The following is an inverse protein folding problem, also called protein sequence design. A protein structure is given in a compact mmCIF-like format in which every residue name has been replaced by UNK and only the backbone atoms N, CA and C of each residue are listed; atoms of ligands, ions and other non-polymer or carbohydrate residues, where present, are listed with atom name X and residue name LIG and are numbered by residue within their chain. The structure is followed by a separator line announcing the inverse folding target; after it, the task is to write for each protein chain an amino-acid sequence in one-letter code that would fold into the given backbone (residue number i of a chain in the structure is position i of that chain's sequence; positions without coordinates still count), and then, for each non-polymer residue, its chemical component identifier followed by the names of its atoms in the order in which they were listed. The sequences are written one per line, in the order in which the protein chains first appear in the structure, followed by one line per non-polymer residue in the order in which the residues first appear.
data_IF_266115961759
#
_entry.id   IF_266115961759
#
_cell.length_a   1.000
_cell.length_b   1.000
_cell.length_c   1.000
_cell.angle_alpha   90.00
_cell.angle_beta   90.00
_cell.angle_gamma   90.00
#
_symmetry.space_group_name_H-M   'P 1'
#
loop_
_entity.id
_entity.type
_entity.pdbx_description
1 polymer ?
#
# COMPACT_ATOMS: atom_id res chain seq x y z
N UNK A 1 -17.54 63.32 17.18
CA UNK A 1 -18.21 62.57 16.51
C UNK A 1 -17.83 61.28 16.04
N UNK A 2 -17.71 60.21 15.92
CA UNK A 2 -16.92 58.93 16.07
C UNK A 2 -16.61 58.68 14.32
N UNK A 3 -15.42 58.64 14.03
CA UNK A 3 -15.02 58.05 13.09
C UNK A 3 -14.78 56.56 12.73
N UNK A 4 -16.01 55.61 12.34
CA UNK A 4 -15.83 54.47 12.60
C UNK A 4 -14.69 53.74 11.75
N UNK A 5 -13.87 53.32 12.19
CA UNK A 5 -12.82 52.45 11.16
C UNK A 5 -13.84 51.34 10.76
N UNK A 6 -14.01 51.26 9.70
CA UNK A 6 -14.72 49.91 8.74
C UNK A 6 -13.14 49.10 9.14
N UNK A 7 -13.28 48.05 9.69
CA UNK A 7 -12.49 46.96 10.19
C UNK A 7 -12.67 45.85 8.45
N UNK A 8 -11.60 46.10 7.73
CA UNK A 8 -11.21 45.56 6.65
C UNK A 8 -11.46 43.71 6.58
N UNK A 9 -12.49 43.46 7.13
CA UNK A 9 -12.86 41.80 7.47
C UNK A 9 -13.74 41.94 6.80
N UNK A 10 -14.52 42.30 5.90
CA UNK A 10 -15.26 40.85 5.28
C UNK A 10 -15.09 39.86 4.75
N UNK A 11 -15.09 39.68 5.34
CA UNK A 11 -15.55 37.75 5.50
C UNK A 11 -15.64 37.07 4.23
N UNK A 12 -15.42 36.74 3.69
CA UNK A 12 -16.14 36.63 2.47
C UNK A 12 -17.15 35.06 2.96
N UNK A 13 -18.41 35.37 3.02
CA UNK A 13 -19.44 35.10 3.53
C UNK A 13 -20.23 34.48 2.24
N UNK A 14 -19.10 32.62 2.37
CA UNK A 14 -19.71 32.08 1.12
C UNK A 14 -21.13 31.42 1.54
N UNK A 15 -22.28 31.85 0.48
CA UNK A 15 -23.47 31.27 0.74
C UNK A 15 -23.73 30.60 1.29
N UNK A 16 -24.45 29.46 1.43
CA UNK A 16 -25.28 28.44 1.62
C UNK A 16 -25.23 27.43 0.59
N UNK A 17 -25.46 27.91 -0.57
CA UNK A 17 -25.56 27.09 -1.73
C UNK A 17 -24.10 26.80 -2.63
N UNK A 18 -23.60 28.22 -2.29
CA UNK A 18 -21.77 27.90 -2.87
C UNK A 18 -21.18 26.98 -1.93
N UNK A 19 -21.52 26.94 -0.64
CA UNK A 19 -20.81 25.90 0.41
C UNK A 19 -20.81 24.83 -0.04
N UNK A 20 -22.60 24.09 -0.20
CA UNK A 20 -23.28 23.16 -0.64
C UNK A 20 -22.33 22.48 -2.42
N UNK A 21 -22.33 23.80 -3.02
CA UNK A 21 -21.80 23.17 -4.88
C UNK A 21 -20.88 22.58 -4.43
N UNK A 22 -20.27 23.56 -3.61
CA UNK A 22 -18.52 23.00 -3.23
C UNK A 22 -18.29 21.93 -2.56
N UNK A 23 -18.95 21.42 -1.53
CA UNK A 23 -19.11 19.84 -1.03
C UNK A 23 -19.57 18.69 -2.25
N UNK A 24 -20.23 18.97 -3.25
CA UNK A 24 -20.57 18.29 -4.30
C UNK A 24 -19.58 17.85 -5.20
N UNK A 25 -19.17 19.12 -5.24
CA UNK A 25 -18.24 19.28 -6.82
C UNK A 25 -17.25 17.54 -6.65
N UNK A 26 -16.33 16.96 -5.49
CA UNK A 26 -15.87 15.89 -5.60
C UNK A 26 -16.86 14.86 -5.35
N UNK A 27 -18.06 14.50 -4.67
CA UNK A 27 -18.70 14.01 -3.92
C UNK A 27 -18.86 12.43 -5.21
N UNK A 28 -18.93 12.71 -6.32
CA UNK A 28 -19.35 11.70 -7.51
C UNK A 28 -18.15 10.69 -7.64
N UNK A 29 -16.70 11.76 -7.71
CA UNK A 29 -15.85 11.08 -7.56
C UNK A 29 -15.30 10.02 -6.49
N UNK A 30 -15.40 10.82 -5.39
CA UNK A 30 -14.90 10.63 -4.60
C UNK A 30 -16.28 8.82 -4.18
N UNK A 31 -17.05 8.68 -4.41
CA UNK A 31 -17.90 7.63 -4.41
C UNK A 31 -17.58 7.00 -5.01
N UNK A 32 -17.51 7.06 -6.61
CA UNK A 32 -16.54 6.27 -7.42
C UNK A 32 -15.26 5.68 -7.07
N UNK A 33 -14.48 6.49 -6.69
CA UNK A 33 -13.11 5.76 -6.19
C UNK A 33 -13.12 4.96 -4.42
N UNK A 34 -14.08 5.02 -3.89
CA UNK A 34 -13.72 4.67 -2.83
C UNK A 34 -15.10 3.30 -2.44
N UNK A 35 -15.85 3.35 -3.81
CA UNK A 35 -16.65 1.94 -4.17
C UNK A 35 -15.91 1.02 -4.50
N UNK A 36 -15.00 1.22 -5.91
CA UNK A 36 -13.56 0.78 -6.31
C UNK A 36 -12.96 -0.05 -5.59
N UNK A 37 -12.37 0.73 -4.77
CA UNK A 37 -11.46 0.55 -3.53
C UNK A 37 -12.44 -0.38 -2.39
N UNK A 38 -12.86 -0.48 -2.36
CA UNK A 38 -14.11 -1.39 -1.59
C UNK A 38 -14.29 -2.56 -2.07
N UNK A 39 -14.41 -2.50 -3.40
CA UNK A 39 -14.28 -3.79 -4.12
C UNK A 39 -13.48 -4.70 -4.32
N UNK A 40 -12.11 -3.84 -4.38
CA UNK A 40 -10.95 -4.81 -4.93
C UNK A 40 -11.01 -5.33 -3.78
N UNK A 41 -10.60 -4.34 -2.33
CA UNK A 41 -10.14 -4.72 -0.95
C UNK A 41 -11.26 -6.04 -0.60
N UNK A 42 -12.28 -5.61 -1.28
CA UNK A 42 -13.02 -7.48 -0.82
C UNK A 42 -13.20 -8.39 -1.80
N UNK A 43 -12.76 -8.58 -2.63
CA UNK A 43 -12.03 -9.19 -3.80
C UNK A 43 -10.93 -9.94 -2.93
N UNK A 44 -9.90 -9.14 -2.75
CA UNK A 44 -8.24 -9.73 -2.41
C UNK A 44 -8.75 -10.53 -1.07
N UNK A 45 -9.55 -9.74 -0.21
CA UNK A 45 -9.82 -10.39 1.25
C UNK A 45 -10.63 -11.78 1.09
N UNK A 46 -11.30 -11.86 0.04
CA UNK A 46 -12.68 -13.07 -0.13
C UNK A 46 -10.71 -14.36 -0.46
N UNK A 47 -10.07 -13.61 -2.13
CA UNK A 47 -9.26 -14.63 -2.36
C UNK A 47 -8.06 -15.00 -1.22
N UNK A 48 -7.84 -14.24 0.08
CA UNK A 48 -6.65 -14.21 0.57
C UNK A 48 -7.47 -15.57 1.98
N UNK A 49 -8.62 -15.60 1.96
CA UNK A 49 -9.42 -16.45 2.72
C UNK A 49 -9.19 -17.78 2.17
N UNK A 50 -9.79 -18.08 1.10
CA UNK A 50 -10.20 -19.35 0.53
C UNK A 50 -8.87 -19.86 -0.37
N UNK A 51 -8.01 -19.40 -0.91
CA UNK A 51 -6.88 -19.67 -1.74
C UNK A 51 -5.78 -19.45 -1.14
N UNK A 52 -5.42 -18.51 0.44
CA UNK A 52 -4.39 -17.97 1.11
C UNK A 52 -3.58 -16.60 0.66
N UNK A 53 -2.66 -16.53 1.28
CA UNK A 53 -2.16 -14.83 1.64
C UNK A 53 -1.56 -14.83 0.32
N UNK A 54 -1.08 -15.62 -0.51
CA UNK A 54 0.30 -15.37 -1.58
C UNK A 54 -0.81 -15.17 -2.76
N UNK A 55 -2.03 -15.94 -2.92
CA UNK A 55 -3.27 -16.28 -4.31
C UNK A 55 -3.46 -14.24 -3.92
N UNK A 56 -4.41 -14.08 -2.61
CA UNK A 56 -4.64 -12.60 -2.57
C UNK A 56 -3.58 -11.50 -2.68
N UNK A 57 -2.06 -11.50 -2.74
CA UNK A 57 -1.40 -10.90 -3.11
C UNK A 57 -1.38 -10.79 -4.00
N UNK A 58 -1.10 -11.69 -4.75
CA UNK A 58 -0.74 -11.85 -6.47
C UNK A 58 -2.29 -11.12 -7.02
N UNK A 59 -3.40 -11.53 -6.76
CA UNK A 59 -4.56 -11.12 -7.11
C UNK A 59 -4.58 -9.29 -7.19
N UNK A 60 -4.12 -9.09 -5.34
CA UNK A 60 -4.43 -7.26 -5.39
C UNK A 60 -2.92 -7.00 -6.34
N UNK A 61 -1.93 -7.38 -6.70
CA UNK A 61 -0.84 -7.07 -7.53
C UNK A 61 -1.33 -7.25 -8.82
N UNK A 62 -2.06 -7.86 -9.54
CA UNK A 62 -2.93 -7.94 -10.81
C UNK A 62 -3.62 -6.75 -11.04
N UNK A 63 -4.56 -5.89 -9.99
CA UNK A 63 -5.49 -5.50 -10.16
C UNK A 63 -4.65 -3.65 -10.48
N UNK A 64 -3.60 -4.02 -10.28
CA UNK A 64 -2.55 -2.63 -11.14
C UNK A 64 -2.66 -0.86 -10.54
N UNK A 65 -3.33 -1.55 -8.64
CA UNK A 65 -4.09 -0.58 -7.96
C UNK A 65 -2.64 -0.13 -7.14
N UNK A 66 -2.20 1.18 -7.17
CA UNK A 66 -1.43 1.10 -5.77
C UNK A 66 -1.63 1.66 -4.35
N UNK A 67 -3.14 2.20 -4.74
CA UNK A 67 -3.94 2.26 -3.49
C UNK A 67 -4.41 1.35 -2.47
N UNK A 68 -4.37 -0.41 -3.10
CA UNK A 68 -5.20 -0.95 -2.64
C UNK A 68 -3.83 -1.46 -2.19
N UNK A 69 -2.32 -1.70 -2.85
CA UNK A 69 -1.63 -2.42 -2.53
C UNK A 69 -0.58 -1.76 -0.80
N UNK A 70 -0.96 -0.21 -1.21
CA UNK A 70 -0.60 0.31 0.14
C UNK A 70 -1.56 0.10 1.30
N UNK A 71 -2.82 0.08 1.32
CA UNK A 71 -3.54 -0.51 2.50
C UNK A 71 -3.26 -1.66 2.76
N UNK A 72 -2.88 -3.14 2.40
CA UNK A 72 -2.76 -4.09 2.46
C UNK A 72 -1.12 -3.75 3.37
N UNK A 73 -0.30 -3.24 2.55
CA UNK A 73 0.88 -2.87 3.23
C UNK A 73 0.88 -2.77 4.14
N UNK A 74 0.07 -1.51 4.42
CA UNK A 74 -0.36 -0.67 5.64
C UNK A 74 -0.51 -1.91 6.61
N UNK A 75 -1.90 -2.08 6.48
CA UNK A 75 -1.85 -3.56 7.88
C UNK A 75 -0.77 -4.55 8.06
N UNK A 76 -0.34 -4.92 7.04
CA UNK A 76 0.82 -6.36 6.99
C UNK A 76 2.11 -5.64 8.02
N UNK A 77 2.33 -4.75 7.73
CA UNK A 77 3.35 -3.92 8.43
C UNK A 77 2.80 -3.89 10.09
N UNK A 78 2.00 -3.86 10.43
CA UNK A 78 1.25 -3.89 11.92
C UNK A 78 1.32 -5.53 12.40
N UNK A 79 1.51 -6.23 11.62
CA UNK A 79 1.90 -7.62 11.82
C UNK A 79 3.15 -8.33 11.30
N UNK A 80 4.35 -8.13 11.95
CA UNK A 80 5.65 -8.86 11.28
C UNK A 80 5.50 -10.31 11.15
N UNK A 81 5.22 -11.00 12.25
CA UNK A 81 5.13 -12.46 12.11
C UNK A 81 4.69 -13.08 11.15
N UNK A 82 3.37 -12.45 10.24
CA UNK A 82 2.59 -12.83 9.16
C UNK A 82 3.54 -13.12 7.88
N UNK A 83 4.64 -12.41 7.44
CA UNK A 83 5.34 -12.08 6.56
C UNK A 83 6.02 -13.39 6.15
N UNK A 84 6.14 -14.17 5.14
CA UNK A 84 7.02 -15.16 4.78
C UNK A 84 7.99 -14.77 3.91
N UNK A 85 8.86 -15.23 3.19
CA UNK A 85 9.79 -14.98 2.37
C UNK A 85 9.12 -15.07 0.53
N UNK A 86 7.96 -16.14 0.49
CA UNK A 86 7.57 -16.01 -0.67
C UNK A 86 6.29 -15.00 -1.30
N UNK A 87 6.10 -14.24 0.14
CA UNK A 87 5.54 -13.04 0.08
C UNK A 87 6.58 -11.44 0.29
N UNK A 88 7.69 -11.80 0.44
CA UNK A 88 8.62 -10.69 0.25
C UNK A 88 9.18 -10.47 -1.47
N UNK A 89 9.39 -11.83 -1.88
CA UNK A 89 9.70 -12.15 -3.52
C UNK A 89 8.38 -11.57 -4.26
N UNK A 90 7.03 -11.68 -4.19
CA UNK A 90 5.79 -11.10 -4.36
C UNK A 90 6.09 -9.58 -4.22
N UNK A 91 6.36 -9.26 -2.66
CA UNK A 91 5.72 -7.74 -3.09
C UNK A 91 7.68 -6.37 -2.84
N UNK A 92 8.70 -7.19 -3.42
CA UNK A 92 9.54 -6.26 -3.41
C UNK A 92 9.67 -5.40 -4.66
N UNK A 93 9.25 -6.21 -5.65
CA UNK A 93 9.18 -4.76 -6.66
C UNK A 93 7.93 -4.90 -6.52
N UNK A 94 6.83 -4.23 -5.98
CA UNK A 94 5.79 -3.56 -5.84
C UNK A 94 6.19 -2.22 -4.14
N UNK A 95 7.15 -2.60 -3.38
CA UNK A 95 7.63 -2.11 -2.54
C UNK A 95 8.73 -1.06 -3.38
N UNK A 96 9.98 -1.37 -4.03
CA UNK A 96 10.61 -0.35 -4.90
C UNK A 96 10.10 0.45 -5.74
N UNK A 97 8.70 0.21 -6.61
CA UNK A 97 7.72 1.19 -7.08
C UNK A 97 7.07 2.47 -6.15
N UNK A 98 6.36 1.99 -4.65
CA UNK A 98 6.19 2.79 -3.72
C UNK A 98 7.47 3.67 -3.36
N UNK A 99 8.76 3.35 -3.33
CA UNK A 99 9.95 3.89 -3.25
C UNK A 99 10.08 5.22 -4.22
N UNK A 100 9.39 5.11 -4.97
CA UNK A 100 9.66 6.02 -6.09
C UNK A 100 8.17 6.58 -6.49
N UNK A 101 7.26 6.65 -5.51
CA UNK A 101 6.06 7.34 -5.74
C UNK A 101 6.20 9.06 -5.65
N UNK A 102 5.23 9.56 -6.44
CA UNK A 102 5.27 10.73 -6.11
C UNK A 102 4.58 11.54 -4.50
N UNK A 103 3.86 10.60 -4.18
CA UNK A 103 3.28 10.91 -2.49
C UNK A 103 4.00 10.49 -1.65
N UNK A 104 4.36 11.02 -0.68
CA UNK A 104 4.95 11.00 0.63
C UNK A 104 4.79 9.72 1.36
N UNK A 105 3.52 9.79 1.26
CA UNK A 105 3.04 8.41 2.19
C UNK A 105 2.83 6.94 1.64
N UNK A 106 3.08 6.94 0.33
CA UNK A 106 3.65 6.11 -0.52
C UNK A 106 5.33 5.18 0.13
N UNK A 107 5.82 6.42 -0.08
CA UNK A 107 7.21 6.47 0.08
C UNK A 107 7.06 5.61 1.65
N UNK A 108 6.45 6.32 2.38
CA UNK A 108 6.60 6.13 3.92
C UNK A 108 6.39 4.35 4.10
N UNK A 109 5.42 4.21 3.67
CA UNK A 109 5.08 2.62 3.78
C UNK A 109 5.93 1.63 2.86
N UNK A 110 6.68 2.02 1.73
CA UNK A 110 7.54 1.17 1.09
C UNK A 110 8.67 1.10 1.98
N UNK A 111 9.07 2.30 2.84
CA UNK A 111 10.31 1.83 3.15
C UNK A 111 9.97 1.70 4.80
N UNK A 112 8.77 1.46 5.87
CA UNK A 112 8.64 0.53 6.04
C UNK A 112 8.66 -0.87 5.99
N UNK A 113 7.81 -1.38 5.27
CA UNK A 113 7.60 -2.47 4.61
C UNK A 113 9.08 -3.02 4.55
N UNK A 114 10.19 -2.17 3.72
CA UNK A 114 11.56 -2.73 3.21
C UNK A 114 12.17 -3.19 4.47
N UNK A 115 12.09 -2.05 5.72
CA UNK A 115 12.80 -2.41 6.65
C UNK A 115 12.56 -3.64 7.47
N UNK A 116 10.94 -3.91 7.29
CA UNK A 116 10.77 -4.94 7.87
C UNK A 116 10.98 -6.58 7.47
N UNK A 117 11.13 -6.70 6.29
CA UNK A 117 11.93 -7.62 4.93
C UNK A 117 13.21 -7.38 5.98
N UNK A 118 14.18 -6.34 5.71
CA UNK A 118 15.59 -6.34 5.93
C UNK A 118 15.59 -6.86 7.92
N UNK A 119 14.90 -6.30 7.92
CA UNK A 119 14.82 -6.84 9.81
C UNK A 119 14.72 -8.26 10.18
N UNK A 120 13.59 -8.85 9.53
CA UNK A 120 13.15 -10.56 9.88
C UNK A 120 13.69 -11.37 8.76
N UNK A 121 14.52 -11.00 7.05
CA UNK A 121 14.79 -12.22 6.97
C UNK A 121 16.44 -11.81 6.06
N UNK A 122 17.17 -10.65 6.45
CA UNK A 122 18.08 -10.68 6.53
C UNK A 122 19.38 -11.72 6.44
N UNK A 123 18.90 -12.29 7.66
CA UNK A 123 19.90 -13.42 7.30
C UNK A 123 19.68 -14.95 6.80
N UNK A 124 18.76 -14.94 6.88
CA UNK A 124 17.82 -16.07 5.78
C UNK A 124 18.99 -15.88 4.31
N UNK A 125 18.24 -14.82 3.75
CA UNK A 125 19.08 -13.86 2.79
C UNK A 125 19.98 -14.45 2.77
N UNK A 126 21.15 -13.69 3.55
CA UNK A 126 22.24 -13.77 3.83
C UNK A 126 22.98 -15.05 3.86
N UNK A 127 22.48 -15.97 4.18
CA UNK A 127 23.11 -17.40 4.33
C UNK A 127 22.60 -18.30 3.14
N UNK A 128 21.46 -17.50 2.64
CA UNK A 128 21.34 -18.46 1.05
C UNK A 128 22.03 -18.13 -0.08
N UNK A 129 22.41 -16.59 -0.02
CA UNK A 129 23.56 -15.88 -0.67
C UNK A 129 24.90 -16.41 -0.56
N UNK A 130 25.41 -16.65 0.53
CA UNK A 130 26.71 -17.50 1.08
C UNK A 130 27.29 -18.97 0.86
N UNK A 131 25.66 -19.65 0.86
CA UNK A 131 25.50 -21.15 1.21
C UNK A 131 26.85 -21.24 -0.19
N UNK A 132 27.55 -22.39 0.11
CA UNK A 132 28.00 -23.31 -0.92
C UNK A 132 27.41 -23.15 -2.24
N UNK A 133 27.32 -23.22 -3.62
CA UNK A 133 26.65 -23.58 -4.80
C UNK A 133 26.74 -25.70 -3.92
N UNK A 134 25.50 -26.11 -3.88
CA UNK A 134 26.00 -27.34 -2.92
C UNK A 134 25.80 -28.44 -4.38
N UNK A 135 27.32 -29.35 -4.86
CA UNK A 135 27.70 -30.37 -5.55
C UNK A 135 26.14 -31.76 -4.75
N UNK A 136 25.23 -30.90 -5.38
CA UNK A 136 24.13 -32.15 -5.37
C UNK A 136 22.54 -31.71 -5.13
N UNK A 137 22.13 -32.66 -6.46
CA UNK A 137 20.55 -32.50 -6.76
C UNK A 137 19.75 -32.39 -5.55
N UNK A 138 19.32 -31.53 -4.99
CA UNK A 138 18.71 -30.90 -4.40
C UNK A 138 17.21 -30.38 -5.25
N UNK A 139 16.38 -31.14 -5.21
CA UNK A 139 15.24 -30.73 -6.28
C UNK A 139 14.24 -29.86 -5.59
N UNK A 140 14.40 -29.63 -4.04
CA UNK A 140 13.96 -28.89 -2.98
C UNK A 140 14.14 -27.44 -3.15
N UNK A 141 15.58 -27.32 -3.66
CA UNK A 141 16.50 -25.60 -3.86
C UNK A 141 16.37 -25.51 -5.13
N UNK A 142 16.41 -26.05 -5.89
CA UNK A 142 16.08 -25.12 -7.21
C UNK A 142 14.46 -24.97 -7.27
N UNK A 143 13.76 -25.50 -6.93
CA UNK A 143 12.46 -24.95 -6.67
C UNK A 143 12.11 -23.06 -6.21
N UNK A 144 13.41 -22.91 -5.21
CA UNK A 144 13.74 -21.48 -4.65
C UNK A 144 13.99 -20.98 -5.05
N UNK A 145 14.79 -20.90 -6.35
CA UNK A 145 15.18 -20.41 -6.87
C UNK A 145 14.65 -19.31 -8.42
N UNK A 146 13.39 -20.17 -8.83
CA UNK A 146 12.37 -19.56 -9.55
C UNK A 146 11.43 -18.67 -8.85
#
# INVERSE_FOLDING_TARGET
MLDSAKSGYSTLEISDAEAISSIYRGHESMTKVLTHRKKYLQSVMRIWRTEGPIAGLTSAIHMSDSAILVDILTLLITKPSSWTLDMCQLLLPVICDLLKSKYETYITIGCMSLKLIMKNFAQVIKINITAPKGVGIDISREERYY
#
